data_IF_336248056091
#
_entry.id   IF_336248056091
#
_cell.length_a   1.000
_cell.length_b   1.000
_cell.length_c   1.000
_cell.angle_alpha   90.00
_cell.angle_beta   90.00
_cell.angle_gamma   90.00
#
_symmetry.space_group_name_H-M   'P 1'
#
loop_
_entity.id
_entity.type
_entity.pdbx_description
1 polymer ?
#
# COMPACT_ATOMS: atom_id res chain seq x y z
N UNK A 1 -3.56 16.57 10.01
CA UNK A 1 -2.56 16.37 11.16
C UNK A 1 -1.98 14.62 11.34
N UNK A 2 -3.07 14.09 11.34
CA UNK A 2 -2.86 12.37 11.49
C UNK A 2 -2.01 11.88 10.34
N UNK A 3 -2.57 12.33 9.30
CA UNK A 3 -2.19 11.90 7.62
C UNK A 3 -0.78 12.37 7.93
N UNK A 4 -0.24 13.28 7.98
CA UNK A 4 1.18 13.77 8.37
C UNK A 4 2.06 12.95 8.81
N UNK A 5 2.15 12.89 10.33
CA UNK A 5 2.19 11.64 11.28
C UNK A 5 2.37 10.28 10.82
N UNK A 6 1.59 9.44 10.14
CA UNK A 6 1.69 8.42 9.80
C UNK A 6 2.35 8.83 8.28
N UNK A 7 2.38 9.61 7.66
CA UNK A 7 3.50 9.62 6.35
C UNK A 7 4.98 9.73 7.02
N UNK A 8 5.38 10.36 8.37
CA UNK A 8 6.58 10.41 9.04
C UNK A 8 7.20 9.19 9.43
N UNK A 9 6.45 8.19 9.58
CA UNK A 9 6.20 6.79 9.99
C UNK A 9 6.56 6.21 9.04
N UNK A 10 5.92 6.32 8.41
CA UNK A 10 6.13 5.34 7.13
C UNK A 10 7.47 5.58 6.29
N UNK A 11 7.45 6.88 6.40
CA UNK A 11 8.68 7.34 5.70
C UNK A 11 10.01 7.29 6.55
N UNK A 12 10.05 6.65 7.89
CA UNK A 12 11.41 6.29 8.45
C UNK A 12 11.43 4.88 7.81
N UNK A 13 10.22 4.13 8.36
CA UNK A 13 10.30 2.66 8.00
C UNK A 13 11.08 1.88 6.93
N UNK A 14 10.74 3.23 5.30
CA UNK A 14 11.01 2.58 3.90
C UNK A 14 12.50 2.22 4.12
N UNK A 15 13.21 3.09 4.63
CA UNK A 15 15.38 3.10 5.13
C UNK A 15 15.22 1.78 5.40
N UNK A 16 14.29 0.62 5.97
CA UNK A 16 14.59 -0.41 6.06
C UNK A 16 14.10 -1.60 5.12
N UNK A 17 13.59 -1.05 4.36
CA UNK A 17 12.88 -1.58 2.87
C UNK A 17 13.71 -1.62 1.62
N UNK A 18 14.03 -2.83 1.29
CA UNK A 18 15.12 -3.17 -0.18
C UNK A 18 14.25 -1.76 -1.52
N UNK A 19 15.71 -0.93 -1.72
CA UNK A 19 15.17 0.13 -2.59
C UNK A 19 14.37 -0.71 -4.08
N UNK A 20 14.59 -2.09 -4.66
CA UNK A 20 13.67 -2.27 -5.73
C UNK A 20 12.25 -2.65 -4.99
N UNK A 21 11.76 -2.50 -4.00
CA UNK A 21 10.69 -2.39 -3.55
C UNK A 21 9.90 -0.98 -3.20
N UNK A 22 10.98 0.16 -3.12
CA UNK A 22 10.31 1.22 -2.70
C UNK A 22 9.26 1.98 -3.66
N UNK A 23 8.78 1.88 -4.71
CA UNK A 23 7.74 2.12 -5.67
C UNK A 23 6.58 1.75 -5.43
N UNK A 24 6.10 0.36 -4.55
CA UNK A 24 5.20 -0.38 -4.83
C UNK A 24 4.56 -0.21 -3.24
N UNK A 25 6.04 0.04 -2.75
CA UNK A 25 5.99 0.50 -0.87
C UNK A 25 5.03 1.84 -0.80
N UNK A 26 5.88 2.70 -1.46
CA UNK A 26 5.04 3.80 -1.04
C UNK A 26 3.71 4.73 -1.92
N UNK A 27 3.07 3.82 -3.13
CA UNK A 27 2.13 3.39 -3.29
C UNK A 27 1.14 2.85 -2.40
N UNK A 28 1.54 1.31 -1.80
CA UNK A 28 0.44 0.72 -0.88
C UNK A 28 0.56 1.91 0.18
N UNK A 29 1.50 2.23 0.65
CA UNK A 29 1.61 2.77 2.11
C UNK A 29 0.43 3.61 1.97
N UNK A 30 1.05 5.00 0.71
CA UNK A 30 -0.48 6.02 0.45
C UNK A 30 -1.56 5.61 0.49
N UNK A 31 -2.00 4.57 -0.17
CA UNK A 31 -3.27 4.11 0.01
C UNK A 31 -3.63 3.72 1.23
N UNK A 32 -3.30 2.84 2.15
CA UNK A 32 -3.87 2.85 3.64
C UNK A 32 -3.58 3.96 4.07
N UNK A 33 -2.76 5.05 4.11
CA UNK A 33 -2.66 6.01 4.92
C UNK A 33 -3.82 6.79 4.63
N UNK A 34 -4.71 7.29 3.08
CA UNK A 34 -5.80 7.38 2.97
C UNK A 34 -6.34 6.94 3.61
N UNK A 35 -7.15 5.67 3.60
CA UNK A 35 -8.08 4.61 3.53
C UNK A 35 -8.27 4.90 5.70
N UNK A 36 -7.16 5.05 6.09
CA UNK A 36 -7.14 5.43 7.50
C UNK A 36 -7.64 6.65 7.62
N UNK A 37 -7.77 7.55 7.31
CA UNK A 37 -7.81 9.23 7.56
C UNK A 37 -9.17 9.43 7.16
N UNK A 38 -9.79 8.42 6.31
CA UNK A 38 -11.50 8.59 5.61
C UNK A 38 -11.95 7.86 6.58
N UNK A 39 -11.64 6.69 6.95
CA UNK A 39 -12.94 5.71 7.92
C UNK A 39 -11.71 5.38 9.29
N UNK A 40 -11.67 6.70 10.08
CA UNK A 40 -10.90 6.54 11.59
C UNK A 40 -11.51 5.28 12.28
N UNK A 41 -13.03 5.43 11.56
CA UNK A 41 -13.56 3.71 12.98
C UNK A 41 -12.86 2.56 12.38
N UNK A 42 -12.27 2.43 11.41
CA UNK A 42 -11.16 1.13 10.82
C UNK A 42 -9.94 1.38 11.20
N UNK A 43 -9.53 2.27 11.81
CA UNK A 43 -7.97 2.65 12.10
C UNK A 43 -7.32 1.70 12.58
N UNK A 44 -7.73 0.81 13.83
CA UNK A 44 -7.18 -0.25 14.33
C UNK A 44 -6.75 -1.00 12.92
N UNK A 45 -7.91 -1.55 12.19
CA UNK A 45 -7.88 -3.04 11.04
C UNK A 45 -6.64 -2.57 10.39
N UNK A 46 -6.76 -1.18 9.79
CA UNK A 46 -6.02 -0.79 8.68
C UNK A 46 -4.62 -0.48 8.88
N UNK A 47 -4.70 0.33 10.41
CA UNK A 47 -3.26 0.60 10.77
C UNK A 47 -2.13 -1.38 11.03
N UNK A 48 -2.90 -2.20 11.76
CA UNK A 48 -2.40 -3.53 11.68
C UNK A 48 -2.23 -4.04 10.08
N UNK A 49 -3.28 -3.66 8.84
CA UNK A 49 -2.60 -4.49 7.45
C UNK A 49 -1.47 -3.41 7.13
N UNK A 50 -1.27 -2.22 6.85
CA UNK A 50 -0.43 -1.64 6.88
C UNK A 50 0.65 -1.80 7.39
N UNK A 51 0.65 -2.06 8.39
CA UNK A 51 1.73 -2.84 9.27
C UNK A 51 2.36 -4.10 9.07
N UNK A 52 1.21 -5.30 8.72
CA UNK A 52 1.71 -6.88 7.76
C UNK A 52 2.67 -6.13 6.67
N UNK A 53 1.71 -5.33 5.40
CA UNK A 53 2.44 -4.88 4.54
C UNK A 53 3.99 -4.44 4.61
N UNK A 54 4.38 -3.29 5.54
CA UNK A 54 5.35 -2.89 5.47
C UNK A 54 6.37 -4.19 6.19
N UNK A 55 6.27 -4.87 7.01
CA UNK A 55 6.77 -6.25 7.61
C UNK A 55 7.05 -6.97 6.25
N UNK A 56 6.09 -7.15 4.99
CA UNK A 56 6.34 -8.09 3.95
C UNK A 56 7.58 -7.78 3.09
N UNK A 57 7.55 -6.24 2.82
CA UNK A 57 8.32 -5.82 1.66
C UNK A 57 9.63 -5.39 3.03
N UNK A 58 10.02 -5.44 3.80
CA UNK A 58 11.65 -5.82 4.30
C UNK A 58 11.96 -7.16 4.14
N UNK A 59 11.03 -8.00 4.02
CA UNK A 59 11.34 -9.16 4.39
C UNK A 59 11.61 -9.86 2.74
N UNK A 60 10.92 -9.69 2.20
CA UNK A 60 10.82 -10.75 0.43
C UNK A 60 10.92 -8.99 -0.39
N UNK A 61 11.22 -9.91 -1.80
CA UNK A 61 11.35 -8.93 -3.05
C UNK A 61 9.94 -8.55 -3.57
N UNK A 62 9.19 -7.69 -3.93
CA UNK A 62 7.90 -7.66 -3.98
C UNK A 62 7.83 -6.50 -5.67
N UNK A 63 8.97 -5.72 -5.76
CA UNK A 63 8.93 -5.13 -7.31
C UNK A 63 8.79 -5.56 -8.00
N UNK A 64 8.58 -6.97 -8.81
CA UNK A 64 7.94 -8.08 -9.83
C UNK A 64 6.61 -8.13 -9.49
N UNK A 65 6.09 -7.61 -8.43
CA UNK A 65 4.25 -7.73 -8.32
C UNK A 65 3.46 -6.53 -8.63
N UNK A 66 2.45 -6.75 -9.08
CA UNK A 66 1.91 -5.25 -8.81
C UNK A 66 1.91 -5.03 -7.27
N UNK A 67 1.44 -3.84 -6.59
CA UNK A 67 0.76 -3.24 -5.43
C UNK A 67 -0.50 -3.61 -5.51
N UNK A 68 -0.82 -4.29 -4.21
CA UNK A 68 -1.73 -4.65 -3.34
C UNK A 68 -2.79 -3.20 -2.71
N UNK A 69 -3.67 -2.99 -3.68
CA UNK A 69 -4.23 -1.85 -3.17
C UNK A 69 -5.08 -2.44 -2.23
N UNK A 70 -6.10 -1.42 -1.05
CA UNK A 70 -7.05 -1.79 -0.93
C UNK A 70 -8.64 -1.13 -1.80
N UNK A 71 -9.62 -2.50 -1.71
CA UNK A 71 -10.61 -2.86 -2.76
C UNK A 71 -11.43 -1.60 -2.30
N UNK A 72 -12.20 -1.41 -3.34
CA UNK A 72 -13.12 0.24 -3.02
C UNK A 72 -14.32 -0.87 -2.85
N UNK A 73 -15.23 0.14 -2.49
CA UNK A 73 -16.66 -0.30 -2.22
C UNK A 73 -17.29 -0.47 -3.33
N UNK A 74 -17.95 -1.52 -3.73
CA UNK A 74 -18.69 -1.69 -5.01
C UNK A 74 -18.03 -2.31 -6.25
N UNK A 75 -16.21 -2.11 -5.88
CA UNK A 75 -15.30 -2.46 -7.07
C UNK A 75 -15.92 -3.75 -7.66
N UNK A 76 -15.89 -4.16 -8.70
CA UNK A 76 -15.44 -5.92 -9.27
C UNK A 76 -14.03 -6.18 -8.89
N UNK A 77 -14.13 -7.56 -8.83
CA UNK A 77 -12.25 -7.71 -9.21
C UNK A 77 -11.61 -7.32 -10.17
N UNK A 78 -12.27 -7.43 -11.75
CA UNK A 78 -11.08 -7.41 -12.60
C UNK A 78 -11.01 -5.74 -12.13
N UNK A 79 -11.51 -4.43 -11.81
CA UNK A 79 -11.68 -2.99 -11.51
C UNK A 79 -10.38 -3.12 -10.45
N UNK A 80 -10.54 -3.82 -9.44
CA UNK A 80 -9.53 -3.94 -8.30
C UNK A 80 -8.53 -4.33 -9.39
N UNK A 81 -7.99 -5.52 -9.62
CA UNK A 81 -6.65 -6.07 -10.23
C UNK A 81 -6.20 -5.34 -11.44
N UNK A 82 -7.00 -4.56 -12.46
CA UNK A 82 -6.42 -3.51 -13.01
C UNK A 82 -5.90 -2.43 -12.57
N UNK A 83 -6.99 -1.40 -11.63
CA UNK A 83 -6.02 -0.68 -10.96
C UNK A 83 -4.80 -0.88 -10.21
N UNK A 84 -4.61 -2.21 -9.62
CA UNK A 84 -3.23 -2.83 -9.10
C UNK A 84 -2.15 -2.71 -10.29
N UNK A 85 -2.52 -2.97 -11.28
CA UNK A 85 -1.49 -2.96 -12.12
C UNK A 85 -1.29 -1.49 -13.20
N UNK A 86 -2.62 -0.79 -13.56
CA UNK A 86 -1.99 0.44 -13.89
C UNK A 86 -1.25 0.93 -12.83
N UNK A 87 -1.37 1.44 -11.76
CA UNK A 87 -0.88 2.61 -11.07
C UNK A 87 0.84 2.58 -10.55
N UNK A 88 1.25 1.30 -10.95
CA UNK A 88 2.81 1.08 -11.36
C UNK A 88 3.48 0.95 -12.36
N UNK A 89 2.29 0.96 -13.38
CA UNK A 89 2.79 0.74 -14.54
C UNK A 89 3.05 -1.07 -15.33
N UNK A 90 2.68 -1.91 -14.80
CA UNK A 90 2.61 -3.21 -14.79
C UNK A 90 2.07 -3.51 -15.95
N UNK A 91 3.03 -3.62 -17.36
CA UNK A 91 2.30 -4.10 -18.55
C UNK A 91 2.21 -5.45 -18.36
N UNK A 92 1.27 -6.12 -18.42
CA UNK A 92 0.68 -7.45 -18.74
C UNK A 92 -0.16 -7.80 -17.17
N UNK A 93 -1.37 -7.48 -17.18
CA UNK A 93 -2.15 -8.23 -16.11
C UNK A 93 -3.51 -8.55 -16.13
N UNK A 94 -3.43 -9.30 -17.45
CA UNK A 94 -4.08 -10.28 -17.76
C UNK A 94 -3.88 -11.20 -19.23
#
# INVERSE_FOLDING_TARGET
MIKQKLQAIVGAERRNVPQCNWPNYDIETADYIDAIVEEPEQFEVLTAKLWQRIQRYKTADLSHIPPALLRYEGETMQEYLNRCYDVAGYVGGL
#
